data_IF_553896317098
#
_entry.id   IF_553896317098
#
_cell.length_a   1.000
_cell.length_b   1.000
_cell.length_c   1.000
_cell.angle_alpha   90.00
_cell.angle_beta   90.00
_cell.angle_gamma   90.00
#
_symmetry.space_group_name_H-M   'P 1'
#
loop_
_entity.id
_entity.type
_entity.pdbx_description
1 polymer ?
#
# COMPACT_ATOMS: atom_id res chain seq x y z
N UNK A 1 -26.43 27.22 -13.76
CA UNK A 1 -25.36 26.15 -13.63
C UNK A 1 -25.37 24.73 -14.45
N UNK A 2 -24.65 24.69 -15.29
CA UNK A 2 -24.12 23.03 -15.66
C UNK A 2 -24.63 22.45 -14.66
N UNK A 3 -25.39 21.32 -14.64
CA UNK A 3 -25.50 19.97 -13.73
C UNK A 3 -23.73 19.49 -13.78
N UNK A 4 -23.69 19.07 -12.43
CA UNK A 4 -22.41 18.34 -12.34
C UNK A 4 -22.04 17.19 -12.72
N UNK A 5 -20.75 16.83 -13.54
CA UNK A 5 -20.57 15.83 -14.13
C UNK A 5 -20.53 14.81 -13.54
N UNK A 6 -21.07 14.11 -13.61
CA UNK A 6 -20.70 12.79 -12.10
C UNK A 6 -19.82 11.74 -12.89
N UNK A 7 -18.55 11.36 -12.75
CA UNK A 7 -18.21 9.72 -13.10
C UNK A 7 -18.12 9.03 -12.12
N UNK A 8 -18.72 7.74 -12.40
CA UNK A 8 -18.73 6.62 -11.81
C UNK A 8 -17.93 5.35 -11.98
N UNK A 9 -17.27 5.00 -11.85
CA UNK A 9 -16.24 3.66 -11.69
C UNK A 9 -16.30 2.85 -10.78
N UNK A 10 -16.20 1.64 -11.13
CA UNK A 10 -17.09 0.37 -10.45
C UNK A 10 -18.17 0.80 -9.10
N UNK A 11 -17.72 1.10 -7.98
CA UNK A 11 -18.01 1.37 -6.52
C UNK A 11 -18.15 2.72 -5.80
N UNK A 12 -17.09 3.59 -6.82
CA UNK A 12 -17.03 5.06 -6.34
C UNK A 12 -17.87 6.02 -7.88
N UNK A 13 -18.57 7.04 -7.03
CA UNK A 13 -18.76 8.25 -8.15
C UNK A 13 -17.91 9.15 -7.26
N UNK A 14 -17.42 10.27 -7.65
CA UNK A 14 -17.12 11.69 -8.13
C UNK A 14 -17.29 12.63 -8.90
N UNK A 15 -17.35 14.06 -8.69
CA UNK A 15 -17.50 15.08 -9.59
C UNK A 15 -16.07 15.18 -10.62
N UNK A 16 -16.05 15.13 -11.89
CA UNK A 16 -15.08 15.32 -12.45
C UNK A 16 -14.97 16.98 -12.95
N UNK A 17 -13.76 17.08 -12.81
CA UNK A 17 -13.19 18.72 -12.98
C UNK A 17 -12.33 19.02 -13.68
N UNK A 18 -11.58 20.15 -14.29
CA UNK A 18 -10.73 20.44 -14.25
C UNK A 18 -9.08 20.09 -14.45
N UNK A 19 -9.40 19.79 -13.18
CA UNK A 19 -7.94 19.24 -12.50
C UNK A 19 -7.58 17.68 -12.35
N UNK A 20 -8.52 17.05 -13.28
CA UNK A 20 -8.99 15.38 -13.77
C UNK A 20 -8.23 15.22 -14.89
N UNK A 21 -7.69 14.51 -14.91
CA UNK A 21 -6.99 14.02 -16.46
C UNK A 21 -7.64 12.62 -17.06
N UNK A 22 -7.98 12.95 -18.58
CA UNK A 22 -8.44 11.61 -19.23
C UNK A 22 -7.56 10.99 -19.58
N UNK A 23 -7.79 9.88 -20.54
CA UNK A 23 -7.22 8.57 -20.46
C UNK A 23 -6.07 9.43 -21.90
N UNK A 24 -6.17 10.02 -22.37
CA UNK A 24 -5.57 10.36 -23.58
C UNK A 24 -4.28 11.52 -22.97
N UNK A 25 -4.56 12.02 -21.91
CA UNK A 25 -4.23 13.17 -21.48
C UNK A 25 -3.16 11.39 -20.17
N UNK A 26 -3.01 10.83 -19.45
CA UNK A 26 -2.23 10.07 -18.55
C UNK A 26 -1.61 8.87 -19.44
N UNK A 27 -2.06 8.43 -20.97
CA UNK A 27 -1.66 7.37 -21.54
C UNK A 27 -0.07 7.78 -21.96
N UNK A 28 0.38 9.20 -22.48
CA UNK A 28 1.58 9.36 -21.98
C UNK A 28 2.67 9.26 -21.30
N UNK A 29 2.41 8.95 -19.83
CA UNK A 29 3.16 8.96 -19.09
C UNK A 29 3.19 7.23 -18.40
N UNK A 30 2.63 6.41 -19.08
CA UNK A 30 2.89 4.68 -19.21
C UNK A 30 3.94 4.32 -19.66
N UNK A 31 4.82 5.45 -20.99
CA UNK A 31 5.85 5.38 -22.06
C UNK A 31 7.21 6.89 -20.92
N UNK A 32 6.81 7.22 -19.90
CA UNK A 32 7.63 7.93 -19.52
C UNK A 32 8.45 7.24 -18.84
N UNK A 33 9.43 7.37 -17.68
CA UNK A 33 10.03 6.49 -16.25
C UNK A 33 11.17 7.26 -15.87
N UNK A 34 11.79 6.94 -15.07
CA UNK A 34 13.00 7.05 -14.35
C UNK A 34 14.21 6.72 -14.78
N UNK A 35 14.57 7.56 -16.45
CA UNK A 35 15.66 7.11 -16.99
C UNK A 35 17.14 7.56 -15.95
N UNK A 36 17.47 8.64 -15.20
CA UNK A 36 18.21 8.69 -14.51
C UNK A 36 18.88 7.76 -13.70
N UNK A 37 17.54 7.27 -13.02
CA UNK A 37 18.07 5.63 -12.67
C UNK A 37 18.56 4.16 -13.48
N UNK A 38 17.53 4.01 -14.59
CA UNK A 38 18.40 3.16 -15.47
C UNK A 38 19.15 3.24 -16.10
N UNK A 39 19.94 4.64 -16.22
CA UNK A 39 21.25 4.90 -16.73
C UNK A 39 22.33 4.80 -15.84
N UNK A 40 21.57 4.52 -14.56
CA UNK A 40 22.63 4.58 -13.53
C UNK A 40 23.18 2.97 -13.22
N UNK A 41 21.92 2.35 -13.13
CA UNK A 41 21.69 0.71 -12.86
C UNK A 41 22.82 0.25 -14.13
N UNK A 42 22.79 1.10 -15.59
CA UNK A 42 23.31 0.35 -16.48
C UNK A 42 25.12 0.37 -16.14
N UNK A 43 25.43 2.07 -15.72
CA UNK A 43 26.77 1.96 -15.68
C UNK A 43 27.53 1.13 -14.24
N UNK A 44 26.47 0.69 -12.96
CA UNK A 44 26.73 0.13 -11.80
C UNK A 44 26.82 -1.24 -12.73
N UNK A 45 26.03 -1.75 -13.51
CA UNK A 45 26.47 -3.28 -13.91
C UNK A 45 27.70 -3.37 -14.64
N UNK A 46 28.81 -2.36 -15.77
CA UNK A 46 29.48 -2.14 -16.16
C UNK A 46 30.52 -2.01 -14.95
N UNK A 47 30.67 -0.99 -14.19
CA UNK A 47 31.29 -1.24 -12.90
C UNK A 47 31.57 -2.42 -11.90
N UNK A 48 30.51 -2.76 -11.60
CA UNK A 48 30.09 -3.94 -10.83
C UNK A 48 29.23 -4.83 -11.13
N UNK A 49 29.53 -5.73 -12.44
CA UNK A 49 28.72 -6.91 -13.55
C UNK A 49 27.85 -7.52 -12.11
N UNK A 50 26.69 -7.94 -12.21
CA UNK A 50 25.66 -8.70 -11.29
C UNK A 50 26.37 -10.06 -11.42
N UNK A 51 26.82 -10.75 -10.55
CA UNK A 51 27.09 -12.40 -10.61
C UNK A 51 26.22 -13.05 -11.57
N UNK A 52 26.50 -13.97 -12.66
CA UNK A 52 25.94 -14.66 -13.32
C UNK A 52 24.56 -15.31 -12.25
N UNK A 53 23.69 -15.14 -12.44
CA UNK A 53 22.24 -16.03 -11.90
C UNK A 53 22.05 -17.19 -12.91
N UNK A 54 22.57 -18.45 -12.57
CA UNK A 54 22.48 -19.51 -13.54
C UNK A 54 21.47 -20.63 -12.54
N UNK A 55 20.32 -20.26 -12.14
CA UNK A 55 19.77 -21.31 -11.49
C UNK A 55 19.79 -22.78 -12.37
N UNK A 56 21.24 -24.06 -11.62
CA UNK A 56 20.96 -24.96 -12.48
C UNK A 56 20.14 -25.92 -11.81
N UNK A 57 19.05 -26.67 -12.38
CA UNK A 57 17.73 -27.38 -12.03
C UNK A 57 18.35 -28.58 -11.06
N UNK A 58 18.18 -28.23 -9.77
CA UNK A 58 18.84 -29.63 -8.81
C UNK A 58 19.55 -29.08 -7.61
N UNK A 59 20.38 -27.58 -8.09
CA UNK A 59 21.13 -27.37 -6.52
C UNK A 59 20.21 -26.54 -5.77
N UNK A 60 20.87 -26.85 -4.56
CA UNK A 60 20.81 -26.10 -3.09
C UNK A 60 21.21 -24.49 -3.75
N UNK A 61 20.32 -23.36 -3.32
CA UNK A 61 20.78 -21.77 -3.33
C UNK A 61 21.77 -21.47 -2.52
N UNK A 62 22.83 -21.16 -2.92
CA UNK A 62 24.47 -21.36 -2.27
C UNK A 62 23.65 -19.52 -1.79
N UNK A 63 24.02 -18.73 -1.05
CA UNK A 63 23.70 -17.26 -0.87
C UNK A 63 25.22 -16.70 -1.34
N UNK A 64 24.97 -16.19 -2.78
CA UNK A 64 25.99 -15.37 -3.46
C UNK A 64 25.97 -14.02 -1.99
N UNK A 65 27.23 -12.94 -2.44
CA UNK A 65 27.39 -11.95 -1.55
C UNK A 65 25.97 -10.91 -1.92
N UNK A 66 25.45 -10.37 -1.21
CA UNK A 66 24.08 -9.67 -1.70
C UNK A 66 24.57 -8.51 -2.27
N UNK A 67 24.93 -8.23 -3.65
CA UNK A 67 24.93 -7.02 -3.80
C UNK A 67 23.98 -5.79 -3.83
N UNK A 68 24.19 -4.75 -2.92
CA UNK A 68 23.57 -3.63 -2.65
C UNK A 68 23.83 -2.74 -3.27
N UNK A 69 23.11 -1.99 -4.26
CA UNK A 69 23.49 -1.15 -5.42
C UNK A 69 23.61 0.13 -4.79
N UNK A 70 22.49 0.54 -3.88
CA UNK A 70 23.19 2.21 -2.79
C UNK A 70 24.44 1.90 -2.60
N UNK A 71 25.07 1.07 -1.90
CA UNK A 71 26.68 0.91 -1.70
C UNK A 71 27.30 0.92 -2.80
N UNK A 72 26.90 0.33 -3.96
CA UNK A 72 27.80 0.36 -4.69
C UNK A 72 27.52 1.84 -5.63
N UNK A 73 26.53 2.82 -5.51
CA UNK A 73 26.01 4.21 -5.71
C UNK A 73 27.10 5.00 -5.06
N UNK A 74 27.20 4.84 -3.76
CA UNK A 74 27.86 5.89 -2.93
C UNK A 74 28.97 5.67 -2.67
N UNK A 75 29.81 4.36 -3.31
CA UNK A 75 31.09 3.77 -3.66
C UNK A 75 31.76 4.73 -5.26
N UNK A 76 30.47 4.79 -5.81
CA UNK A 76 31.18 4.95 -7.50
C UNK A 76 30.86 6.56 -7.56
N UNK A 77 30.26 7.41 -7.08
CA UNK A 77 29.39 8.05 -7.14
C UNK A 77 30.42 9.39 -7.54
N UNK A 78 31.56 9.45 -6.75
CA UNK A 78 32.59 10.73 -6.84
C UNK A 78 33.16 10.65 -8.61
N UNK A 79 33.16 8.53 -8.73
CA UNK A 79 34.21 8.65 -10.17
C UNK A 79 33.74 8.60 -11.45
N UNK A 80 32.45 8.83 -11.65
CA UNK A 80 31.23 8.96 -12.38
C UNK A 80 30.04 9.88 -12.41
N UNK A 81 30.09 10.59 -13.56
CA UNK A 81 29.90 11.71 -13.27
C UNK A 81 27.83 11.40 -13.58
N UNK A 82 27.44 10.34 -13.81
CA UNK A 82 25.87 10.03 -14.16
C UNK A 82 25.59 9.38 -12.60
N UNK A 83 26.42 8.67 -12.04
CA UNK A 83 26.21 8.16 -11.07
C UNK A 83 26.22 9.76 -9.61
N UNK A 84 27.15 10.35 -9.97
CA UNK A 84 27.15 11.47 -8.88
C UNK A 84 25.70 12.33 -9.01
N UNK A 85 25.36 12.46 -10.45
CA UNK A 85 23.61 13.11 -10.84
C UNK A 85 22.88 12.56 -9.53
N UNK A 86 22.62 10.94 -9.87
CA UNK A 86 21.90 10.50 -8.62
C UNK A 86 21.88 10.54 -7.57
N UNK A 87 23.19 10.68 -7.28
CA UNK A 87 23.69 10.59 -5.89
C UNK A 87 23.23 12.19 -5.38
N UNK A 88 23.50 12.97 -6.01
CA UNK A 88 23.21 14.34 -5.63
C UNK A 88 21.93 14.57 -5.32
N UNK A 89 21.00 13.98 -6.63
CA UNK A 89 19.81 14.16 -6.31
C UNK A 89 18.77 13.21 -5.21
N UNK A 90 19.36 11.91 -4.76
CA UNK A 90 18.64 11.26 -3.75
C UNK A 90 19.14 12.36 -2.75
N UNK A 91 20.13 12.52 -2.25
CA UNK A 91 20.32 13.56 -1.09
C UNK A 91 19.91 14.67 -1.03
N UNK A 92 19.65 15.34 -2.05
CA UNK A 92 18.82 16.72 -2.42
C UNK A 92 17.30 17.12 -1.11
N UNK A 93 17.45 18.05 -0.31
CA UNK A 93 16.11 18.01 0.37
C UNK A 93 15.53 19.40 -0.40
N UNK A 94 13.90 18.86 -1.31
CA UNK A 94 13.47 19.87 -2.21
C UNK A 94 13.04 20.81 -1.19
N UNK A 95 12.92 22.05 -1.64
CA UNK A 95 12.54 23.24 -0.92
C UNK A 95 10.92 23.41 -0.19
N UNK A 96 10.30 22.70 -0.79
CA UNK A 96 9.36 22.37 -0.31
C UNK A 96 8.79 21.67 0.55
N UNK A 97 9.92 21.33 1.12
CA UNK A 97 9.94 20.21 2.42
C UNK A 97 9.69 20.92 3.80
N UNK A 98 8.11 20.61 4.50
CA UNK A 98 8.42 20.97 6.03
C UNK A 98 8.57 19.70 6.86
N UNK A 99 9.75 19.53 7.45
CA UNK A 99 10.17 18.89 8.31
C UNK A 99 9.26 18.61 9.13
N UNK A 100 8.66 19.62 9.82
CA UNK A 100 7.08 19.36 11.03
C UNK A 100 6.07 19.13 10.07
N UNK A 101 5.71 19.76 8.84
CA UNK A 101 4.80 18.78 7.97
C UNK A 101 4.63 17.11 8.08
N UNK A 102 6.21 16.62 7.39
CA UNK A 102 6.56 15.65 7.56
C UNK A 102 6.25 14.58 8.91
N UNK A 103 6.96 15.52 10.14
CA UNK A 103 6.77 14.95 11.20
C UNK A 103 4.88 14.09 11.66
N UNK A 104 4.36 15.03 10.81
CA UNK A 104 2.79 14.86 11.61
C UNK A 104 2.24 14.54 10.83
N UNK A 105 2.87 14.19 9.61
CA UNK A 105 2.25 12.98 8.69
C UNK A 105 2.63 11.70 8.92
N UNK A 106 3.88 11.60 9.46
CA UNK A 106 4.37 10.00 10.36
C UNK A 106 3.41 9.65 11.53
N UNK A 107 2.97 11.01 12.01
CA UNK A 107 2.15 10.40 13.42
C UNK A 107 0.55 9.93 13.08
N UNK A 108 0.11 10.63 11.51
CA UNK A 108 -0.93 10.03 10.90
C UNK A 108 -1.31 8.90 10.78
N UNK A 109 -0.03 8.00 10.59
CA UNK A 109 0.12 6.99 10.57
C UNK A 109 -0.03 6.07 11.44
N UNK A 110 0.45 6.23 12.34
CA UNK A 110 -0.02 5.95 13.88
C UNK A 110 -0.90 5.49 14.59
N UNK A 111 -1.64 7.04 14.23
CA UNK A 111 -2.91 7.54 15.06
C UNK A 111 -4.02 6.42 14.36
N UNK A 112 -4.15 6.46 12.75
CA UNK A 112 -4.77 5.26 12.36
C UNK A 112 -4.28 4.24 12.38
N UNK A 113 -3.40 3.39 12.74
CA UNK A 113 -2.13 2.48 12.46
C UNK A 113 -2.75 1.07 11.86
N UNK A 114 -4.21 0.81 12.47
CA UNK A 114 -5.00 -0.93 11.94
C UNK A 114 -6.00 -0.67 11.01
N UNK A 115 -6.94 0.99 10.84
CA UNK A 115 -7.20 0.57 9.78
C UNK A 115 -6.40 1.20 8.45
N UNK A 116 -5.34 1.96 8.52
CA UNK A 116 -4.17 1.75 7.39
C UNK A 116 -3.73 1.48 7.03
N UNK A 117 -3.51 -0.26 8.01
CA UNK A 117 -2.89 -1.39 7.62
C UNK A 117 -3.55 -2.01 7.01
N UNK A 118 -5.25 -2.31 7.10
CA UNK A 118 -6.41 -3.09 6.63
C UNK A 118 -6.51 -2.22 4.99
N UNK A 119 -6.44 -1.19 4.49
CA UNK A 119 -6.63 -0.42 3.51
C UNK A 119 -5.47 -0.81 3.00
N UNK A 120 -3.74 -0.50 2.95
CA UNK A 120 -2.69 -1.09 2.50
C UNK A 120 -2.77 -2.79 1.66
N UNK A 121 -3.02 -3.33 3.08
CA UNK A 121 -3.57 -5.04 2.48
C UNK A 121 -4.49 -5.41 1.28
N UNK A 122 -5.65 -5.01 2.03
CA UNK A 122 -7.14 -5.05 0.96
C UNK A 122 -7.60 -4.05 -0.07
N UNK A 123 -7.17 -3.05 0.14
CA UNK A 123 -7.49 -1.90 -0.96
C UNK A 123 -6.77 -1.46 -1.41
N UNK A 124 -5.62 -1.07 -1.43
CA UNK A 124 -4.29 -0.66 -2.18
C UNK A 124 -3.37 -1.73 -2.59
N UNK A 125 -3.60 -2.81 -1.92
CA UNK A 125 -2.63 -4.39 -2.70
C UNK A 125 -3.68 -5.50 -3.22
N UNK A 126 -4.51 -5.83 -2.16
CA UNK A 126 -5.45 -6.80 -3.44
C UNK A 126 -6.56 -6.47 -4.05
N UNK A 127 -7.34 -5.10 -3.78
CA UNK A 127 -8.29 -4.16 -4.85
C UNK A 127 -6.79 -3.29 -6.45
N UNK A 128 -5.74 -3.38 -5.62
CA UNK A 128 -4.85 -3.05 -6.62
C UNK A 128 -4.30 -4.05 -7.87
N UNK A 129 -4.79 -5.35 -7.77
CA UNK A 129 -4.93 -6.37 -8.17
C UNK A 129 -5.80 -6.29 -9.92
N UNK A 130 -6.74 -4.97 -9.76
CA UNK A 130 -7.08 -4.63 -10.77
C UNK A 130 -6.67 -3.82 -11.97
N UNK A 131 -5.30 -3.12 -11.48
CA UNK A 131 -4.45 -2.25 -12.11
C UNK A 131 -3.86 -2.93 -13.05
N UNK A 132 -4.30 -3.07 -14.27
CA UNK A 132 -4.07 -4.62 -15.30
C UNK A 132 -2.89 -4.05 -15.43
N UNK A 133 -1.89 -3.34 -16.29
CA UNK A 133 -0.23 -3.14 -16.14
C UNK A 133 0.71 -3.20 -15.45
N UNK A 134 0.27 -2.78 -14.07
CA UNK A 134 0.85 -2.67 -12.86
C UNK A 134 0.97 -4.70 -12.34
N UNK A 135 0.05 -4.74 -12.60
CA UNK A 135 0.05 -6.85 -12.55
C UNK A 135 0.14 -7.42 -13.55
N UNK A 136 0.30 -6.65 -15.16
CA UNK A 136 1.11 -7.38 -15.91
C UNK A 136 2.75 -7.64 -15.13
N UNK A 137 3.74 -6.31 -14.87
CA UNK A 137 5.19 -6.23 -14.97
C UNK A 137 5.07 -7.14 -13.58
N UNK A 138 4.00 -7.38 -12.21
CA UNK A 138 4.01 -7.94 -11.17
C UNK A 138 4.03 -9.62 -11.28
N UNK A 139 3.24 -10.21 -12.50
CA UNK A 139 3.46 -11.54 -12.56
C UNK A 139 4.67 -12.16 -13.17
N UNK A 140 5.31 -11.12 -14.32
CA UNK A 140 6.63 -11.66 -14.96
C UNK A 140 7.53 -11.48 -14.21
N UNK A 141 7.62 -11.00 -12.69
CA UNK A 141 8.56 -11.19 -11.56
C UNK A 141 8.34 -12.84 -10.69
N UNK A 142 7.12 -13.34 -10.78
CA UNK A 142 6.89 -14.33 -9.89
C UNK A 142 6.81 -14.04 -8.48
N UNK A 143 6.93 -12.85 -8.08
CA UNK A 143 7.03 -12.77 -6.55
C UNK A 143 5.81 -12.60 -5.64
N UNK A 144 4.66 -12.83 -6.78
CA UNK A 144 3.31 -13.11 -5.93
C UNK A 144 2.78 -14.26 -5.98
N UNK A 145 3.15 -15.47 -5.86
CA UNK A 145 2.72 -16.75 -5.87
C UNK A 145 2.90 -16.55 -4.32
N UNK A 146 1.95 -17.60 -4.11
CA UNK A 146 0.95 -18.15 -2.84
C UNK A 146 2.24 -18.76 -1.91
N UNK A 147 3.18 -19.16 -1.92
CA UNK A 147 4.11 -19.49 -1.30
C UNK A 147 5.07 -18.17 -0.56
N UNK A 148 5.40 -17.12 -1.65
CA UNK A 148 6.26 -16.03 -1.64
C UNK A 148 5.55 -14.91 -0.96
N UNK A 149 4.10 -14.78 -1.08
CA UNK A 149 4.11 -12.83 -1.24
C UNK A 149 3.91 -12.60 0.15
N UNK A 150 3.57 -13.18 0.90
CA UNK A 150 3.87 -12.78 2.74
C UNK A 150 5.07 -12.45 2.66
N UNK A 151 6.52 -12.80 2.15
CA UNK A 151 7.99 -11.97 2.55
C UNK A 151 7.50 -10.98 1.82
N UNK A 152 7.36 -10.77 0.72
CA UNK A 152 7.38 -9.61 0.02
C UNK A 152 6.55 -8.19 0.64
N UNK A 153 5.26 -8.89 1.40
CA UNK A 153 4.51 -8.05 1.95
C UNK A 153 4.93 -7.44 3.33
N UNK A 154 5.77 -8.67 3.98
CA UNK A 154 6.40 -7.74 5.22
C UNK A 154 7.88 -7.26 4.31
N UNK A 155 8.85 -7.30 3.23
CA UNK A 155 9.38 -6.43 3.01
C UNK A 155 8.61 -4.83 2.81
N UNK A 156 7.91 -4.78 1.47
CA UNK A 156 6.84 -3.59 1.53
C UNK A 156 5.83 -3.00 3.38
N UNK A 157 6.01 -3.81 4.32
CA UNK A 157 5.37 -3.25 5.38
C UNK A 157 6.84 -2.63 6.00
N UNK A 158 8.03 -3.03 5.91
CA UNK A 158 9.65 -2.57 6.11
C UNK A 158 9.52 -1.64 5.80
N UNK A 159 9.49 -1.23 4.48
CA UNK A 159 9.69 0.10 4.04
C UNK A 159 8.40 1.43 4.25
N UNK A 160 7.61 0.82 4.59
CA UNK A 160 6.02 1.77 5.27
C UNK A 160 6.82 2.06 6.49
N UNK A 161 7.04 1.20 7.51
CA UNK A 161 7.43 1.32 8.90
C UNK A 161 8.92 2.22 8.84
N UNK A 162 9.83 2.10 7.73
CA UNK A 162 10.52 2.95 7.64
C UNK A 162 10.86 4.54 7.67
N UNK A 163 9.92 4.25 6.48
CA UNK A 163 9.09 6.28 6.17
C UNK A 163 8.81 6.52 7.36
N UNK A 164 7.80 5.85 7.85
CA UNK A 164 6.91 6.43 8.84
C UNK A 164 8.05 6.55 10.37
N UNK A 165 8.81 6.07 10.47
CA UNK A 165 9.53 5.59 11.85
C UNK A 165 9.99 6.79 12.18
N UNK A 166 10.80 7.98 11.71
CA UNK A 166 11.05 9.24 12.16
C UNK A 166 11.82 10.11 11.55
N UNK A 167 11.56 11.32 11.65
CA UNK A 167 12.39 12.45 10.76
C UNK A 167 13.43 12.25 10.70
N UNK A 168 14.33 11.30 11.30
CA UNK A 168 16.00 11.25 11.30
C UNK A 168 15.92 10.06 10.22
N UNK A 169 14.69 9.19 10.10
CA UNK A 169 14.53 8.13 9.08
C UNK A 169 14.22 8.69 8.05
N UNK A 170 13.93 9.48 7.82
CA UNK A 170 13.34 10.50 6.48
C UNK A 170 14.59 11.31 5.56
N UNK A 171 15.42 11.85 6.69
CA UNK A 171 16.30 12.55 6.31
C UNK A 171 17.31 12.07 5.56
N UNK A 172 17.75 12.46 4.66
CA UNK A 172 19.73 11.66 3.78
C UNK A 172 20.01 10.94 4.69
N UNK A 173 20.20 9.84 4.32
CA UNK A 173 21.08 8.68 5.18
C UNK A 173 19.82 7.99 6.50
N UNK A 174 19.20 8.54 6.58
CA UNK A 174 17.82 7.62 7.14
C UNK A 174 17.76 6.18 6.23
N UNK A 175 16.72 5.51 7.52
CA UNK A 175 16.74 4.31 7.16
C UNK A 175 15.16 4.14 5.96
N UNK A 176 14.71 4.95 6.00
CA UNK A 176 13.43 5.28 5.27
C UNK A 176 14.04 6.03 4.26
N UNK A 177 14.89 7.15 4.16
CA UNK A 177 15.43 7.80 2.56
C UNK A 177 16.05 6.54 1.92
N UNK A 178 16.99 5.55 2.60
CA UNK A 178 17.90 4.52 1.76
C UNK A 178 16.92 3.63 1.72
N UNK A 179 15.82 3.34 2.15
CA UNK A 179 15.27 1.95 1.86
C UNK A 179 14.05 2.85 0.44
N UNK A 180 13.27 3.79 0.64
CA UNK A 180 12.94 4.33 -0.74
C UNK A 180 14.07 4.77 -2.00
N UNK A 181 15.62 5.08 -2.08
CA UNK A 181 16.29 4.89 -3.00
C UNK A 181 16.68 3.28 -3.32
N UNK A 182 16.76 2.47 -2.25
CA UNK A 182 16.63 0.96 -2.81
C UNK A 182 16.10 0.50 -3.39
N UNK A 183 14.42 0.87 -3.33
CA UNK A 183 13.08 0.11 -4.33
C UNK A 183 13.33 1.28 -5.30
N UNK A 184 13.82 2.37 -4.94
CA UNK A 184 13.74 3.12 -6.71
C UNK A 184 15.34 2.42 -7.71
N UNK A 185 16.40 1.87 -6.98
CA UNK A 185 17.37 1.33 -8.06
C UNK A 185 16.66 -0.31 -8.38
N UNK A 186 16.20 -0.86 -7.28
CA UNK A 186 15.13 -1.82 -7.46
C UNK A 186 14.22 -2.03 -9.03
N UNK A 187 13.67 -1.14 -9.02
CA UNK A 187 12.28 -0.91 -10.12
C UNK A 187 13.14 -0.55 -11.00
N UNK A 188 14.48 0.44 -11.42
CA UNK A 188 15.19 0.21 -12.34
C UNK A 188 15.55 -1.33 -12.91
N UNK A 189 15.90 -2.18 -11.82
CA UNK A 189 16.68 -3.36 -12.03
C UNK A 189 15.42 -4.18 -12.66
N UNK A 190 14.12 -4.16 -12.46
CA UNK A 190 13.47 -4.95 -13.14
C UNK A 190 13.07 -4.61 -14.17
N UNK A 191 12.55 -2.95 -14.31
CA UNK A 191 12.37 -2.69 -15.83
C UNK A 191 13.12 -2.70 -17.18
N UNK A 192 14.62 -2.64 -16.53
CA UNK A 192 15.78 -3.04 -17.73
C UNK A 192 15.63 -4.69 -18.06
N UNK A 193 15.69 -4.99 -17.27
CA UNK A 193 15.58 -6.34 -17.25
C UNK A 193 14.09 -6.96 -18.02
N UNK A 194 12.77 -6.69 -18.02
CA UNK A 194 11.76 -6.83 -18.61
C UNK A 194 12.06 -6.38 -20.18
N UNK A 195 12.65 -5.17 -19.83
CA UNK A 195 12.78 -4.51 -21.09
C UNK A 195 13.68 -5.15 -22.20
N UNK A 196 15.07 -5.83 -21.62
CA UNK A 196 15.67 -6.84 -22.32
C UNK A 196 15.45 -7.50 -22.58
N UNK A 197 13.99 -8.21 -22.10
CA UNK A 197 13.59 -9.75 -22.32
C UNK A 197 12.91 -9.56 -23.45
N UNK A 198 11.91 -8.72 -23.34
CA UNK A 198 11.00 -8.29 -24.58
C UNK A 198 12.07 -7.64 -25.71
N UNK A 199 13.11 -7.12 -25.92
CA UNK A 199 13.88 -7.22 -27.12
C UNK A 199 14.35 -8.43 -27.82
N UNK A 200 14.83 -9.23 -26.64
CA UNK A 200 14.64 -10.50 -27.40
C UNK A 200 13.60 -11.42 -27.81
N UNK A 201 12.43 -11.16 -27.55
CA UNK A 201 11.35 -12.32 -27.82
C UNK A 201 10.14 -11.23 -27.44
N UNK A 202 9.67 -10.09 -28.53
CA UNK A 202 8.66 -9.42 -28.68
C UNK A 202 7.24 -9.86 -28.10
N UNK A 203 7.29 -11.31 -28.06
CA UNK A 203 5.85 -11.92 -27.22
C UNK A 203 5.75 -12.09 -25.87
N UNK A 204 6.92 -11.26 -25.36
CA UNK A 204 6.88 -11.84 -23.84
C UNK A 204 6.45 -10.48 -22.97
N UNK A 205 6.57 -9.26 -23.35
CA UNK A 205 6.08 -8.32 -22.57
C UNK A 205 5.84 -6.91 -23.65
N UNK A 206 3.88 -7.22 -24.03
CA UNK A 206 4.06 -6.28 -25.05
C UNK A 206 3.48 -4.71 -24.33
N UNK A 207 4.54 -3.43 -24.82
CA UNK A 207 4.75 -2.83 -24.38
C UNK A 207 3.93 -1.40 -25.26
N UNK A 208 3.47 -1.79 -26.36
CA UNK A 208 2.30 -1.09 -26.83
C UNK A 208 1.33 -1.37 -26.26
N UNK A 209 0.92 -2.16 -25.66
CA UNK A 209 -0.23 -2.38 -25.33
C UNK A 209 -0.06 -1.76 -23.16
N UNK A 210 0.84 -2.25 -23.03
CA UNK A 210 1.21 -2.53 -21.16
C UNK A 210 1.90 -0.75 -21.07
N UNK A 211 2.79 -0.18 -21.57
CA UNK A 211 3.41 0.94 -21.44
C UNK A 211 4.78 0.08 -21.37
N UNK A 212 5.77 1.35 -20.76
CA UNK A 212 6.94 0.62 -20.15
C UNK A 212 6.67 0.19 -18.64
N UNK A 213 7.66 -1.03 -18.20
CA UNK A 213 6.69 -1.34 -17.06
C UNK A 213 7.65 -0.66 -16.13
N UNK A 214 6.76 -0.37 -14.98
CA UNK A 214 6.86 0.49 -13.49
C UNK A 214 7.31 1.95 -14.36
N UNK A 215 6.33 2.56 -15.30
CA UNK A 215 6.16 3.41 -15.93
C UNK A 215 5.83 4.92 -14.52
N UNK A 216 5.89 6.15 -15.08
CA UNK A 216 5.92 7.11 -14.15
C UNK A 216 4.61 6.94 -13.50
N UNK A 217 3.34 6.88 -14.69
CA UNK A 217 2.02 6.54 -14.04
C UNK A 217 1.87 5.19 -13.17
N UNK A 218 2.61 4.31 -13.12
CA UNK A 218 2.27 3.03 -12.63
C UNK A 218 3.24 3.37 -10.64
N UNK A 219 4.29 4.17 -11.30
CA UNK A 219 4.76 4.63 -9.96
C UNK A 219 3.65 5.77 -8.95
N UNK A 220 2.58 6.82 -9.46
CA UNK A 220 2.08 7.33 -9.37
C UNK A 220 0.98 7.05 -8.85
N UNK A 221 0.67 6.13 -9.59
CA UNK A 221 -0.70 5.23 -9.04
C UNK A 221 -0.50 4.32 -7.70
N UNK A 222 1.30 3.67 -7.83
CA UNK A 222 1.21 2.82 -6.40
C UNK A 222 1.19 3.97 -5.53
N UNK A 223 1.84 5.17 -5.43
CA UNK A 223 2.32 6.14 -4.43
C UNK A 223 0.73 6.82 -3.84
N UNK A 224 -0.09 7.01 -5.11
CA UNK A 224 -1.96 7.16 -4.85
C UNK A 224 -2.17 5.84 -3.50
N UNK A 225 -2.07 4.84 -4.02
CA UNK A 225 -2.68 3.87 -3.53
C UNK A 225 -2.11 3.75 -1.93
N UNK A 226 -0.85 4.24 -1.78
CA UNK A 226 -0.39 4.55 -0.28
C UNK A 226 -0.93 5.73 0.61
N UNK A 227 -0.85 6.39 -0.28
CA UNK A 227 -1.30 7.88 0.35
C UNK A 227 -2.91 8.36 0.20
N UNK A 228 -3.47 8.83 -1.14
CA UNK A 228 -4.53 9.57 -1.15
C UNK A 228 -6.09 8.68 -1.41
N UNK A 229 -5.69 7.24 -1.94
CA UNK A 229 -6.84 6.40 -1.73
C UNK A 229 -6.85 5.68 -0.25
N UNK A 230 -5.57 6.38 0.85
CA UNK A 230 -5.91 5.95 2.16
C UNK A 230 -6.96 6.78 2.73
N UNK A 231 -6.58 8.01 2.15
CA UNK A 231 -7.52 9.24 3.32
C UNK A 231 -8.79 9.28 2.86
N UNK A 232 -8.97 9.46 1.33
CA UNK A 232 -10.53 9.56 0.61
C UNK A 232 -11.06 8.31 0.39
N UNK A 233 -10.26 6.89 0.16
CA UNK A 233 -11.29 5.98 0.25
C UNK A 233 -11.02 4.85 1.32
N UNK A 234 -10.18 3.81 1.77
CA UNK A 234 -9.78 3.53 2.37
C UNK A 234 -10.39 4.06 4.32
N UNK A 235 -10.12 4.83 4.60
CA UNK A 235 -10.50 5.38 5.70
C UNK A 235 -12.36 5.40 6.06
N UNK A 236 -12.05 6.42 5.16
CA UNK A 236 -13.69 6.96 4.77
C UNK A 236 -14.41 5.45 4.94
N UNK A 237 -14.42 4.46 4.18
CA UNK A 237 -14.71 3.11 4.15
C UNK A 237 -15.16 2.28 5.47
N UNK A 238 -13.82 2.55 6.57
CA UNK A 238 -13.90 2.31 7.81
C UNK A 238 -14.58 2.94 8.86
N UNK A 239 -15.29 4.00 8.31
CA UNK A 239 -15.65 5.27 9.14
C UNK A 239 -15.25 6.44 9.75
N UNK A 240 -13.88 6.52 9.49
CA UNK A 240 -13.24 7.08 10.12
C UNK A 240 -12.90 8.40 9.04
N UNK A 241 -12.79 9.52 9.10
CA UNK A 241 -12.80 10.95 8.54
C UNK A 241 -11.41 11.67 9.11
N UNK A 242 -10.48 11.52 8.36
CA UNK A 242 -8.87 12.52 8.99
C UNK A 242 -9.48 13.83 8.83
N UNK A 243 -9.02 14.56 9.46
CA UNK A 243 -8.60 16.20 9.51
C UNK A 243 -7.83 17.02 8.15
N UNK A 244 -8.41 18.01 7.56
CA UNK A 244 -8.08 18.83 6.97
C UNK A 244 -6.55 18.58 6.85
N UNK A 245 -5.93 18.90 7.72
CA UNK A 245 -4.25 18.84 8.04
C UNK A 245 -3.84 17.94 8.48
N UNK A 246 -4.49 16.89 8.62
CA UNK A 246 -3.91 15.71 9.10
C UNK A 246 -4.01 14.86 7.05
N UNK A 247 -4.93 15.37 6.12
CA UNK A 247 -4.72 14.67 4.80
C UNK A 247 -3.80 15.53 4.32
N UNK A 248 -3.54 16.65 4.40
CA UNK A 248 -1.88 17.85 3.87
C UNK A 248 -0.28 17.05 4.30
N UNK A 249 -0.72 16.54 5.39
CA UNK A 249 0.49 16.21 6.19
C UNK A 249 0.75 14.69 5.90
N UNK A 250 -0.14 14.04 5.85
CA UNK A 250 -0.10 12.46 5.63
C UNK A 250 0.46 13.05 3.72
N UNK A 251 -0.08 13.38 2.78
CA UNK A 251 0.10 13.57 1.28
C UNK A 251 1.43 14.14 1.40
N UNK A 252 1.80 15.19 2.32
CA UNK A 252 3.33 15.80 1.99
C UNK A 252 4.29 14.73 1.94
N UNK A 253 4.32 13.62 3.34
CA UNK A 253 4.75 12.71 3.79
C UNK A 253 5.18 12.06 2.56
N UNK A 254 4.05 11.45 1.89
CA UNK A 254 4.39 10.27 0.51
C UNK A 254 4.97 11.40 -0.75
N UNK A 255 4.46 12.41 -0.68
CA UNK A 255 5.44 13.48 -1.63
C UNK A 255 6.99 13.05 -1.74
N UNK A 256 7.31 13.32 -0.27
CA UNK A 256 8.89 12.74 -0.52
C UNK A 256 9.21 11.41 -0.39
N UNK A 257 8.31 10.72 -0.35
CA UNK A 257 8.54 9.27 -0.41
C UNK A 257 8.52 9.05 -1.76
N UNK A 258 7.50 9.90 -2.79
CA UNK A 258 7.81 9.34 -4.22
C UNK A 258 8.94 10.30 -4.63
N UNK A 259 9.31 11.59 -4.21
CA UNK A 259 10.92 12.05 -4.35
C UNK A 259 11.71 11.52 -4.57
N UNK A 260 12.26 10.47 -3.27
CA UNK A 260 13.08 9.13 -2.84
C UNK A 260 13.04 8.28 -4.00
N UNK A 261 11.75 8.25 -4.50
CA UNK A 261 11.73 6.94 -5.18
C UNK A 261 11.83 7.08 -6.60
N UNK A 262 11.76 8.41 -7.13
CA UNK A 262 12.14 9.09 -8.60
C UNK A 262 10.83 9.25 -9.07
N UNK A 263 9.74 9.15 -8.40
CA UNK A 263 8.21 9.68 -8.84
C UNK A 263 7.91 10.68 -9.16
N UNK A 264 7.32 11.47 -10.33
CA UNK A 264 7.04 13.02 -10.61
C UNK A 264 6.06 12.88 -9.07
N UNK A 265 6.00 14.54 -8.63
CA UNK A 265 5.57 15.01 -7.41
C UNK A 265 4.55 15.68 -7.56
N UNK A 266 4.60 16.96 -9.01
CA UNK A 266 3.76 17.38 -8.67
C UNK A 266 1.67 17.38 -8.69
N UNK A 267 1.94 16.02 -8.78
CA UNK A 267 0.15 15.50 -8.99
C UNK A 267 0.13 15.53 -7.10
N UNK A 268 0.73 15.95 -6.21
CA UNK A 268 0.98 15.98 -4.52
C UNK A 268 0.86 16.81 -3.86
N UNK A 269 0.67 18.01 -4.74
CA UNK A 269 0.83 19.35 -4.86
C UNK A 269 -0.06 20.11 -3.86
N UNK A 270 -1.37 20.10 -3.86
CA UNK A 270 -2.42 20.00 -3.32
C UNK A 270 -3.02 19.11 -3.19
N UNK A 271 -4.21 19.47 -2.01
CA UNK A 271 -5.39 18.27 -2.36
C UNK A 271 -5.92 18.44 -3.31
N UNK A 272 -6.85 19.20 -3.42
CA UNK A 272 -7.79 19.21 -5.12
C UNK A 272 -6.95 18.37 -6.37
N UNK A 273 -5.84 18.95 -6.32
CA UNK A 273 -4.55 17.97 -7.28
C UNK A 273 -4.81 16.64 -7.07
N UNK A 274 -4.31 16.28 -5.83
CA UNK A 274 -3.69 15.22 -5.43
C UNK A 274 -5.38 14.46 -5.91
N UNK A 275 -6.21 14.96 -5.18
CA UNK A 275 -7.37 14.08 -5.52
C UNK A 275 -7.76 13.37 -6.99
N UNK A 276 -8.10 14.62 -7.47
CA UNK A 276 -8.70 14.62 -9.30
C UNK A 276 -7.44 13.50 -9.67
N UNK A 277 -6.58 13.36 -9.57
CA UNK A 277 -5.24 12.42 -10.00
C UNK A 277 -5.37 11.55 -9.50
N UNK A 278 -6.02 11.35 -8.14
CA UNK A 278 -6.45 10.03 -8.00
C UNK A 278 -7.74 8.93 -8.50
N UNK A 279 -8.85 10.28 -8.86
CA UNK A 279 -9.96 9.80 -9.64
C UNK A 279 -9.47 9.25 -10.94
N UNK A 280 -9.11 10.01 -11.61
CA UNK A 280 -8.78 10.13 -12.78
C UNK A 280 -7.54 8.75 -13.14
N UNK A 281 -6.66 8.19 -12.13
CA UNK A 281 -5.96 7.09 -12.18
C UNK A 281 -7.08 6.17 -12.06
N UNK A 282 -8.00 5.98 -10.92
CA UNK A 282 -8.95 5.01 -10.83
C UNK A 282 -9.62 4.43 -12.03
N UNK A 283 -10.05 5.59 -12.84
CA UNK A 283 -10.67 5.32 -13.90
C UNK A 283 -10.05 4.80 -15.23
N UNK A 284 -8.57 4.77 -15.01
CA UNK A 284 -7.79 4.35 -16.73
C UNK A 284 -7.26 3.40 -15.82
N UNK A 285 -6.74 3.13 -14.70
CA UNK A 285 -5.95 2.11 -14.80
C UNK A 285 -6.93 0.64 -13.79
N UNK A 286 -7.87 0.76 -13.11
CA UNK A 286 -8.28 -0.61 -12.71
C UNK A 286 -9.68 -0.78 -13.62
N UNK A 287 -9.13 -1.68 -14.09
CA UNK A 287 -9.74 -2.76 -14.92
C UNK A 287 -9.51 -4.17 -15.04
N UNK A 288 -9.28 -5.32 -13.80
CA UNK A 288 -9.13 -6.23 -13.53
C UNK A 288 -9.05 -6.95 -14.36
N UNK A 289 -7.91 -8.09 -15.00
CA UNK A 289 -7.65 -8.69 -16.48
C UNK A 289 -7.58 -10.27 -15.26
N UNK A 290 -7.83 -11.75 -16.09
CA UNK A 290 -7.76 -13.07 -15.27
C UNK A 290 -6.54 -13.29 -14.48
N UNK A 291 -5.30 -12.28 -15.26
CA UNK A 291 -4.10 -12.49 -14.31
C UNK A 291 -4.15 -11.80 -12.74
N UNK A 292 -4.89 -10.63 -13.10
CA UNK A 292 -4.90 -10.49 -11.94
C UNK A 292 -6.05 -10.78 -10.49
N UNK A 293 -6.90 -11.99 -11.06
CA UNK A 293 -7.79 -12.31 -10.24
C UNK A 293 -6.68 -13.61 -10.00
N UNK A 294 -5.80 -13.88 -10.60
CA UNK A 294 -4.52 -14.98 -9.88
C UNK A 294 -3.91 -14.44 -9.15
N UNK A 295 -3.50 -13.26 -8.93
CA UNK A 295 -2.49 -12.64 -7.81
C UNK A 295 -3.49 -12.54 -7.06
N UNK A 296 -4.40 -11.88 -6.80
CA UNK A 296 -5.23 -11.49 -5.78
C UNK A 296 -5.57 -12.70 -4.88
N UNK A 297 -6.37 -14.08 -5.49
CA UNK A 297 -6.39 -15.04 -4.65
C UNK A 297 -4.95 -15.84 -4.17
N UNK A 298 -3.49 -15.64 -4.43
CA UNK A 298 -2.56 -15.66 -4.11
C UNK A 298 -2.04 -15.46 -3.16
N UNK A 299 -2.75 -13.73 -3.03
CA UNK A 299 -2.63 -13.11 -1.58
C UNK A 299 -3.33 -13.73 -0.53
N UNK A 300 -4.20 -13.78 -0.65
CA UNK A 300 -5.44 -14.13 0.46
C UNK A 300 -5.00 -15.66 0.90
N UNK A 301 -4.64 -16.67 -0.61
CA UNK A 301 -3.57 -17.93 -0.02
C UNK A 301 -2.52 -18.22 1.03
N UNK A 302 -2.07 -16.79 0.43
CA UNK A 302 -0.64 -16.80 1.24
C UNK A 302 -0.64 -16.31 2.59
N UNK A 303 -1.16 -15.29 3.04
CA UNK A 303 -2.00 -14.72 4.14
C UNK A 303 -2.67 -15.14 5.03
N UNK A 304 -3.19 -16.08 4.63
CA UNK A 304 -4.26 -16.78 5.37
C UNK A 304 -3.67 -17.68 6.69
N UNK A 305 -4.47 -17.04 8.00
CA UNK A 305 -3.80 -17.46 9.25
C UNK A 305 -2.15 -17.38 9.12
N UNK A 306 -1.97 -16.53 8.88
CA UNK A 306 -0.80 -16.27 8.95
C UNK A 306 -0.08 -14.79 10.36
N UNK A 307 0.92 -14.79 10.46
CA UNK A 307 1.57 -13.47 11.09
C UNK A 307 1.78 -12.79 10.41
N UNK A 308 0.86 -10.84 11.27
CA UNK A 308 0.65 -10.82 12.45
C UNK A 308 -0.70 -10.93 12.73
N UNK A 309 -1.56 -10.87 11.70
CA UNK A 309 -2.84 -10.81 12.25
C UNK A 309 -3.55 -11.68 12.14
N UNK A 310 -3.11 -13.55 11.92
CA UNK A 310 -3.45 -14.87 11.69
C UNK A 310 -5.03 -14.77 11.26
N UNK A 311 -5.90 -13.83 10.18
CA UNK A 311 -6.81 -13.75 9.45
C UNK A 311 -7.46 -14.92 8.51
N UNK A 312 -8.32 -15.22 8.99
CA UNK A 312 -9.26 -16.17 7.76
C UNK A 312 -8.81 -15.75 6.47
N UNK A 313 -9.34 -17.00 5.88
CA UNK A 313 -9.16 -16.58 4.48
C UNK A 313 -10.84 -15.57 4.06
N UNK A 314 -11.85 -15.84 4.44
CA UNK A 314 -13.31 -15.74 4.79
C UNK A 314 -13.46 -14.19 5.42
N UNK A 315 -12.37 -14.04 6.62
CA UNK A 315 -11.86 -12.83 6.97
C UNK A 315 -12.08 -11.31 6.04
N UNK A 316 -10.83 -11.80 5.31
CA UNK A 316 -9.90 -11.34 4.62
C UNK A 316 -10.91 -11.06 3.39
N UNK A 317 -11.60 -11.76 2.66
CA UNK A 317 -12.40 -11.52 1.88
C UNK A 317 -13.70 -10.30 2.31
N UNK A 318 -13.53 -11.14 3.27
CA UNK A 318 -15.14 -9.87 3.77
C UNK A 318 -14.11 -8.38 3.99
N UNK A 319 -13.34 -7.75 4.62
CA UNK A 319 -12.70 -6.74 4.52
C UNK A 319 -12.43 -6.36 3.21
N UNK A 320 -11.57 -7.15 2.15
CA UNK A 320 -11.05 -6.39 0.88
C UNK A 320 -12.94 -6.19 0.07
N UNK A 321 -13.86 -7.09 0.20
CA UNK A 321 -14.85 -6.67 -0.04
C UNK A 321 -15.43 -5.47 0.32
N UNK A 322 -15.72 -4.84 1.66
CA UNK A 322 -16.01 -3.93 2.18
C UNK A 322 -15.28 -2.58 1.60
N UNK A 323 -14.13 -3.12 1.93
CA UNK A 323 -12.95 -1.87 1.51
C UNK A 323 -13.02 -1.50 -0.24
N UNK A 324 -13.44 -2.45 -1.21
CA UNK A 324 -13.17 -2.39 -2.82
C UNK A 324 -14.84 -1.98 -3.07
N UNK A 325 -15.78 -2.29 -2.41
CA UNK A 325 -17.12 -2.27 -3.07
C UNK A 325 -17.42 -3.89 -3.73
N UNK A 326 -18.75 -3.43 -4.40
CA UNK A 326 -19.02 -4.91 -4.71
C UNK A 326 -18.88 -5.40 -5.98
N UNK A 327 -18.96 -4.45 -6.58
CA UNK A 327 -18.84 -4.47 -8.53
C UNK A 327 -17.41 -4.98 -8.49
N UNK A 328 -16.05 -4.09 -7.59
CA UNK A 328 -14.39 -4.56 -8.26
C UNK A 328 -14.59 -5.96 -7.67
N UNK A 329 -15.01 -6.07 -6.61
CA UNK A 329 -14.55 -7.33 -5.76
C UNK A 329 -14.81 -8.56 -6.61
N UNK A 330 -15.83 -8.47 -7.22
CA UNK A 330 -16.68 -9.41 -8.40
C UNK A 330 -15.98 -10.02 -9.22
N UNK A 331 -15.46 -8.56 -9.84
CA UNK A 331 -14.26 -8.78 -11.08
C UNK A 331 -13.32 -9.40 -11.02
N UNK A 332 -12.87 -8.75 -9.64
CA UNK A 332 -11.25 -9.44 -9.22
C UNK A 332 -11.59 -11.30 -8.80
N UNK A 333 -12.75 -11.59 -8.66
CA UNK A 333 -13.00 -13.13 -8.65
C UNK A 333 -13.38 -13.63 -7.11
N UNK A 334 -13.53 -11.89 -5.86
CA UNK A 334 -13.28 -12.19 -4.82
C UNK A 334 -14.71 -12.91 -4.15
N UNK A 335 -15.06 -14.01 -3.62
CA UNK A 335 -16.31 -14.63 -3.22
C UNK A 335 -16.74 -13.77 -2.52
N UNK A 336 -18.41 -13.62 -2.31
CA UNK A 336 -19.56 -13.24 -1.62
C UNK A 336 -19.09 -13.63 -0.61
N UNK A 337 -19.21 -12.94 0.60
CA UNK A 337 -19.17 -13.41 1.87
C UNK A 337 -20.51 -14.02 3.01
N UNK A 338 -20.25 -14.62 3.95
CA UNK A 338 -21.38 -14.62 4.54
C UNK A 338 -21.89 -13.17 5.66
N UNK A 339 -22.78 -13.62 6.08
CA UNK A 339 -23.53 -12.32 6.97
C UNK A 339 -22.37 -12.27 8.23
N UNK A 340 -22.08 -13.53 8.75
CA UNK A 340 -21.21 -13.37 9.98
C UNK A 340 -20.20 -12.43 9.26
N UNK A 341 -19.17 -13.06 8.86
CA UNK A 341 -18.15 -11.88 8.51
C UNK A 341 -18.31 -10.34 8.34
N UNK A 342 -19.55 -10.88 7.72
CA UNK A 342 -19.67 -8.96 6.98
C UNK A 342 -20.49 -8.27 8.68
N UNK A 343 -20.89 -9.03 9.58
CA UNK A 343 -20.99 -8.30 10.71
C UNK A 343 -19.91 -8.63 11.89
N UNK A 344 -18.83 -9.20 11.20
CA UNK A 344 -17.78 -8.94 11.76
C UNK A 344 -17.01 -7.69 11.35
N UNK A 345 -16.73 -7.45 10.15
CA UNK A 345 -16.81 -6.16 9.71
C UNK A 345 -16.74 -4.98 10.12
N UNK A 346 -18.25 -4.90 10.12
CA UNK A 346 -18.76 -3.83 11.13
C UNK A 346 -18.31 -3.52 12.32
N UNK A 347 -18.14 -4.75 13.17
CA UNK A 347 -17.96 -4.84 14.58
C UNK A 347 -16.28 -4.28 14.48
N UNK A 348 -15.52 -4.77 13.86
CA UNK A 348 -14.24 -4.33 14.15
C UNK A 348 -13.91 -2.73 13.75
N UNK A 349 -15.01 -2.26 12.45
CA UNK A 349 -14.95 -0.67 12.16
C UNK A 349 -15.28 -0.26 13.11
N UNK A 350 -16.49 -0.48 13.84
CA UNK A 350 -17.00 0.53 15.43
C UNK A 350 -15.78 0.63 16.12
N UNK A 351 -14.98 -0.75 16.44
CA UNK A 351 -14.07 -0.27 17.06
C UNK A 351 -12.93 0.25 17.04
N UNK A 352 -12.48 0.22 15.76
CA UNK A 352 -11.19 1.41 14.97
C UNK A 352 -12.05 2.39 15.21
N UNK A 353 -13.66 2.91 15.00
CA UNK A 353 -14.16 4.47 15.01
C UNK A 353 -13.59 4.82 16.54
N UNK A 354 -14.27 3.99 17.44
CA UNK A 354 -13.95 4.57 18.79
C UNK A 354 -12.75 4.73 19.10
N UNK A 355 -11.47 3.58 18.99
CA UNK A 355 -10.22 4.13 19.24
C UNK A 355 -9.99 5.45 18.81
N UNK A 356 -10.29 5.55 16.83
CA UNK A 356 -10.15 7.21 16.99
C UNK A 356 -10.65 8.27 16.54
N UNK A 357 -11.71 7.69 17.42
CA UNK A 357 -12.65 9.22 17.54
C UNK A 357 -12.18 9.67 19.35
N UNK A 358 -12.15 8.48 19.81
CA UNK A 358 -11.27 8.65 21.42
C UNK A 358 -9.80 9.02 21.56
N UNK A 359 -8.96 8.67 20.58
CA UNK A 359 -7.73 9.40 20.48
C UNK A 359 -7.62 10.85 20.13
N UNK A 360 -8.79 11.29 19.40
CA UNK A 360 -8.89 12.55 18.77
C UNK A 360 -9.10 13.83 20.39
N UNK A 361 -10.03 13.05 21.24
CA UNK A 361 -10.29 13.60 21.86
C UNK A 361 -9.56 13.97 23.37
N UNK A 362 -8.64 13.09 23.09
CA UNK A 362 -7.26 12.91 24.32
C UNK A 362 -6.29 13.03 23.77
N UNK A 363 -5.30 13.87 23.54
CA UNK A 363 -3.96 14.37 22.65
C UNK A 363 -3.22 13.44 23.75
N UNK A 364 -3.61 13.27 24.71
CA UNK A 364 -2.38 12.51 25.84
C UNK A 364 -2.47 11.55 25.46
N UNK A 365 -3.59 10.85 25.26
CA UNK A 365 -3.37 9.22 25.22
C UNK A 365 -3.24 8.65 23.72
N UNK A 366 -3.22 10.17 22.52
CA UNK A 366 -3.01 9.63 21.24
C UNK A 366 -1.68 9.16 20.81
N UNK A 367 -1.10 10.61 21.59
CA UNK A 367 0.46 10.47 21.63
C UNK A 367 1.23 9.19 22.37
N UNK A 368 0.73 8.67 23.90
CA UNK A 368 1.51 7.94 24.21
C UNK A 368 1.07 6.33 23.69
N UNK A 369 -0.22 6.44 22.73
CA UNK A 369 -0.57 5.30 21.74
C UNK A 369 0.20 5.12 20.58
N UNK A 370 1.06 5.95 19.99
CA UNK A 370 1.36 6.64 19.04
C UNK A 370 2.71 5.72 19.17
N UNK A 371 3.26 6.49 20.17
CA UNK A 371 4.41 5.56 20.78
C UNK A 371 4.89 4.25 21.03
N UNK A 372 3.43 3.99 21.69
CA UNK A 372 3.48 2.00 21.91
C UNK A 372 3.17 1.79 20.28
N UNK A 373 2.00 1.88 19.33
CA UNK A 373 2.05 1.13 17.91
C UNK A 373 3.78 1.32 17.39
N UNK A 374 4.15 2.42 17.34
CA UNK A 374 5.76 2.64 16.91
C UNK A 374 6.61 1.72 16.93
N UNK A 375 6.74 1.42 18.43
CA UNK A 375 7.62 0.56 18.80
C UNK A 375 6.81 -0.79 18.54
N UNK A 376 5.32 -1.34 18.21
CA UNK A 376 5.01 -2.84 18.34
C UNK A 376 5.26 -3.58 16.91
N UNK A 377 4.93 -2.26 16.24
CA UNK A 377 4.98 -2.14 14.53
C UNK A 377 6.48 -2.67 14.48
N UNK A 378 7.28 -1.62 14.87
CA UNK A 378 8.75 -1.92 14.19
C UNK A 378 9.11 -3.37 14.58
N UNK A 379 9.04 -4.03 15.79
CA UNK A 379 9.33 -5.15 16.37
C UNK A 379 8.79 -6.39 15.21
N UNK A 380 7.62 -6.39 14.59
CA UNK A 380 7.70 -7.12 13.84
C UNK A 380 8.13 -7.21 12.47
N UNK A 381 9.59 -6.07 12.32
CA UNK A 381 10.79 -6.36 10.85
C UNK A 381 11.24 -7.15 11.79
N UNK A 382 11.68 -7.14 12.75
CA UNK A 382 13.18 -7.88 14.17
C UNK A 382 12.31 -9.29 14.41
N UNK A 383 11.09 -9.82 14.36
CA UNK A 383 10.50 -11.20 14.64
C UNK A 383 11.43 -11.90 13.77
N UNK A 384 12.18 -12.80 14.13
CA UNK A 384 12.84 -13.80 13.67
C UNK A 384 11.62 -14.82 13.48
N UNK A 385 10.61 -15.45 13.68
CA UNK A 385 9.68 -16.66 14.00
C UNK A 385 8.39 -16.22 12.93
N UNK A 386 7.73 -14.87 13.37
CA UNK A 386 6.56 -14.52 12.57
C UNK A 386 6.93 -13.21 12.25
N UNK A 387 8.01 -12.43 11.66
CA UNK A 387 8.71 -11.49 10.95
C UNK A 387 9.48 -11.79 9.72
N UNK A 388 10.68 -10.64 9.76
CA UNK A 388 11.37 -10.85 8.78
C UNK A 388 13.06 -11.75 9.17
N UNK A 389 12.94 -11.49 10.35
CA UNK A 389 14.12 -12.11 11.03
C UNK A 389 15.55 -11.07 11.01
N UNK A 390 15.18 -9.91 10.81
CA UNK A 390 16.04 -8.70 10.29
C UNK A 390 15.70 -8.05 9.31
N UNK A 391 15.86 -6.71 9.41
CA UNK A 391 16.07 -5.79 7.72
C UNK A 391 16.07 -6.26 6.45
N UNK A 392 15.33 -5.81 5.84
CA UNK A 392 16.21 -6.39 4.28
C UNK A 392 16.53 -5.20 3.51
N UNK A 393 17.06 -6.00 2.24
CA UNK A 393 17.90 -4.56 1.74
C UNK A 393 17.36 -4.19 0.05
N UNK A 394 16.00 -5.25 0.28
CA UNK A 394 15.22 -5.39 -0.78
C UNK A 394 15.66 -6.32 -2.06
N UNK A 395 16.72 -6.97 -2.21
CA UNK A 395 17.28 -7.46 -2.87
C UNK A 395 16.70 -8.11 -4.11
N UNK A 396 17.20 -8.04 -4.91
CA UNK A 396 16.63 -8.42 -6.74
C UNK A 396 16.42 -10.08 -6.47
N UNK A 397 15.53 -10.56 -5.95
CA UNK A 397 15.47 -12.00 -5.77
C UNK A 397 14.97 -12.41 -7.04
N UNK A 398 13.61 -11.69 -7.57
CA UNK A 398 12.49 -12.00 -8.02
C UNK A 398 13.29 -11.94 -9.83
N UNK A 399 13.80 -12.18 -9.76
CA UNK A 399 14.47 -11.49 -11.53
C UNK A 399 13.09 -12.10 -12.56
N UNK A 400 12.85 -11.56 -13.32
CA UNK A 400 12.36 -11.83 -14.95
C UNK A 400 12.54 -12.81 -15.47
N UNK A 401 12.31 -13.61 -16.15
CA UNK A 401 12.93 -14.51 -16.89
C UNK A 401 11.71 -15.41 -17.95
N UNK A 402 11.94 -16.14 -19.18
CA UNK A 402 11.20 -16.33 -20.24
C UNK A 402 9.94 -17.27 -19.27
N UNK A 403 10.36 -18.20 -18.76
CA UNK A 403 9.49 -19.34 -18.00
C UNK A 403 8.76 -18.78 -16.91
N UNK A 404 9.00 -17.83 -16.52
CA UNK A 404 8.64 -17.27 -14.91
C UNK A 404 7.64 -16.45 -15.24
N UNK A 405 6.06 -17.05 -14.52
CA UNK A 405 5.31 -16.21 -14.76
C UNK A 405 4.44 -16.90 -13.69
N UNK A 406 3.56 -15.59 -12.77
CA UNK A 406 2.54 -15.96 -11.40
C UNK A 406 1.98 -16.76 -11.76
N UNK A 407 1.79 -18.15 -11.25
CA UNK A 407 1.19 -19.42 -11.07
C UNK A 407 -0.49 -19.32 -9.94
N UNK A 408 -1.38 -19.65 -10.34
CA UNK A 408 -2.12 -19.69 -8.96
C UNK A 408 -1.55 -20.80 -7.44
N UNK A 409 -1.56 -20.37 -6.46
CA UNK A 409 -1.06 -21.19 -5.52
C UNK A 409 -2.16 -22.18 -5.11
N UNK A 410 -1.64 -22.98 -4.66
CA UNK A 410 -2.80 -24.13 -3.52
C UNK A 410 -2.88 -23.77 -2.56
N UNK A 411 -3.94 -23.93 -2.09
CA UNK A 411 -4.40 -23.50 -0.26
C UNK A 411 -3.57 -24.75 0.36
N UNK A 412 -2.86 -24.12 1.38
CA UNK A 412 -2.88 -24.93 2.46
C UNK A 412 -3.52 -25.11 3.86
N UNK A 413 -3.84 -26.46 4.49
CA UNK A 413 -4.28 -26.29 5.02
C UNK A 413 -3.60 -25.96 6.56
N UNK A 414 -3.78 -24.54 7.01
CA UNK A 414 -3.18 -23.73 8.20
C UNK A 414 -4.06 -24.19 9.11
N UNK A 415 -3.48 -24.42 10.65
CA UNK A 415 -4.26 -24.30 11.38
C UNK A 415 -4.84 -22.88 11.89
N UNK A 416 -5.87 -22.23 12.42
CA UNK A 416 -6.19 -20.92 12.96
C UNK A 416 -5.93 -20.82 14.05
N UNK A 417 -5.63 -19.80 14.48
CA UNK A 417 -5.30 -19.19 15.26
C UNK A 417 -6.35 -19.35 16.65
N UNK A 418 -6.48 -19.51 17.94
CA UNK A 418 -7.38 -19.45 18.82
C UNK A 418 -7.82 -17.93 19.06
N UNK A 419 -6.26 -16.77 18.84
CA UNK A 419 -6.79 -15.35 18.89
C UNK A 419 -6.08 -14.45 17.71
N UNK A 420 -6.83 -14.59 16.60
CA UNK A 420 -6.87 -13.70 15.43
C UNK A 420 -7.12 -12.66 15.46
N UNK A 421 -7.11 -11.78 14.22
CA UNK A 421 -7.80 -10.29 14.39
C UNK A 421 -9.52 -10.54 14.71
N UNK A 422 -10.15 -11.66 14.37
CA UNK A 422 -11.55 -12.06 13.86
C UNK A 422 -12.10 -11.77 16.01
N UNK A 423 -10.77 -11.97 16.30
CA UNK A 423 -11.75 -11.96 18.28
C UNK A 423 -11.53 -10.44 18.42
N UNK A 424 -11.05 -9.61 17.84
CA UNK A 424 -10.77 -7.91 17.82
C UNK A 424 -12.22 -7.60 17.41
N UNK A 425 -12.50 -8.11 16.15
CA UNK A 425 -14.26 -7.88 15.71
C UNK A 425 -14.92 -8.19 16.80
N UNK A 426 -15.28 -9.57 17.05
CA UNK A 426 -15.99 -10.32 17.94
C UNK A 426 -16.08 -9.75 19.23
N UNK A 427 -15.04 -8.67 19.83
CA UNK A 427 -14.99 -7.66 20.97
C UNK A 427 -15.93 -6.71 20.43
N UNK A 428 -15.54 -6.10 18.86
CA UNK A 428 -16.42 -4.84 18.32
C UNK A 428 -17.73 -4.99 17.89
N UNK A 429 -18.45 -6.23 17.52
CA UNK A 429 -19.67 -6.94 17.85
C UNK A 429 -20.53 -6.75 19.39
N UNK A 430 -19.50 -7.31 20.11
CA UNK A 430 -20.13 -7.27 21.43
C UNK A 430 -20.51 -5.51 22.29
N UNK A 431 -19.36 -4.72 21.35
CA UNK A 431 -19.53 -3.55 21.84
C UNK A 431 -20.47 -2.49 21.31
N UNK A 432 -20.49 -2.71 20.03
CA UNK A 432 -22.14 -2.21 19.26
C UNK A 432 -23.48 -2.68 19.86
N UNK A 433 -23.62 -4.09 20.34
CA UNK A 433 -25.03 -4.46 21.05
C UNK A 433 -25.15 -3.90 22.31
N UNK A 434 -24.10 -3.63 23.04
CA UNK A 434 -23.76 -3.20 24.31
C UNK A 434 -24.06 -1.45 24.51
N UNK A 435 -23.63 -1.13 23.29
CA UNK A 435 -23.88 0.53 23.27
C UNK A 435 -25.48 0.56 22.63
N UNK A 436 -25.95 -0.24 21.79
CA UNK A 436 -27.18 0.14 21.14
C UNK A 436 -27.96 -0.29 22.23
N UNK A 437 -28.47 -1.69 23.36
CA UNK A 437 -28.95 -1.63 24.77
C UNK A 437 -28.77 -0.60 25.41
N UNK A 438 -27.94 0.12 25.82
CA UNK A 438 -27.48 1.16 26.88
C UNK A 438 -28.48 2.42 26.33
N UNK A 439 -27.96 2.44 24.62
CA UNK A 439 -29.39 4.08 24.41
C UNK A 439 -30.72 3.60 24.24
N UNK A 440 -31.15 2.44 24.24
CA UNK A 440 -32.24 2.04 24.04
C UNK A 440 -32.80 2.22 25.70
N UNK A 441 -32.26 1.54 26.68
CA UNK A 441 -32.33 1.53 27.68
C UNK A 441 -32.66 3.43 28.60
N UNK A 442 -31.58 4.24 28.16
CA UNK A 442 -31.45 5.27 28.40
C UNK A 442 -32.81 6.57 27.70
N UNK A 443 -33.00 5.98 26.70
CA UNK A 443 -34.75 6.23 25.41
C UNK A 443 -35.84 6.59 26.54
N UNK A 444 -35.87 4.48 26.73
CA UNK A 444 -37.21 4.30 27.42
C UNK A 444 -37.32 4.84 28.97
N UNK A 445 -36.02 5.18 29.49
CA UNK A 445 -36.07 5.61 30.99
C UNK A 445 -36.51 7.28 30.76
N UNK A 446 -35.82 8.04 29.83
CA UNK A 446 -35.73 9.31 29.53
C UNK A 446 -37.44 9.32 28.93
N UNK A 447 -38.42 8.59 28.63
CA UNK A 447 -39.53 8.89 27.85
C UNK A 447 -40.51 8.81 29.27
N UNK A 448 -40.15 7.09 30.06
CA UNK A 448 -40.86 7.09 31.21
C UNK A 448 -40.75 8.91 32.10
N UNK A 449 -39.29 9.00 32.26
CA UNK A 449 -39.37 10.08 33.29
C UNK A 449 -40.31 12.05 32.71
N UNK A 450 -39.84 11.92 31.21
CA UNK A 450 -40.83 12.64 30.48
C UNK A 450 -42.41 12.43 30.70
N UNK A 451 -43.15 11.34 30.83
CA UNK A 451 -44.23 10.88 30.98
C UNK A 451 -44.88 11.16 32.39
N UNK A 452 -44.01 11.24 32.99
CA UNK A 452 -44.45 11.24 34.50
C UNK A 452 -44.24 12.49 35.20
N UNK A 453 -43.30 13.39 34.54
CA UNK A 453 -43.62 14.80 34.33
C UNK A 453 -44.84 15.70 33.52
N UNK A 454 -45.45 14.97 32.56
CA UNK A 454 -46.51 15.45 32.34
C UNK A 454 -47.73 15.06 32.96
N UNK A 455 -47.53 13.92 33.62
CA UNK A 455 -48.81 13.71 35.15
C UNK A 455 -49.09 14.69 35.70
N UNK A 456 -47.86 14.94 36.48
CA UNK A 456 -47.41 15.48 37.65
C UNK A 456 -47.64 17.31 37.31
N UNK A 457 -47.99 17.41 36.13
CA UNK A 457 -48.45 18.74 35.97
C UNK A 457 -49.91 19.22 34.92
N UNK A 458 -50.57 18.30 35.06
CA UNK A 458 -52.05 17.95 34.94
C UNK A 458 -52.75 17.68 36.67
#
# INVERSE_FOLDING_TARGET
MAPPDIHTHWDISFEWTELHRTAEQLRPMTFTYDKLADDCIARLNELSPPEKYRPKAGEPPTKAPKRDLLALLERYAKDDPKLEELWTEINTVPDWVDWDQIKRGQEVFFRYGMPIMNVLSFQSLLGGMGASRIVETLARTGGFSADVVRRRLLETLQHILQVSLSLDSMKPGGAGHQSSVRVRLLHSSVRARILSLAKEKPEYYDIEKFGIPISDLDCIGTINTFSTSVVWIGLPRQGIYPMENEIEDYIALWRLVAYYMGTPTDFLTDKPTAKAFMESILEFEVDPKPIGQVLAKNIVIGLENTAPTFASKEFMEAMARHLNGHKLSDRLDIPKTSLYYQTLIYGYCYLVMVIAYSNRVFPLFDKAWIAVRRKMYYSIITDKEHGLGGETIFDFKYVPWFTRTTKLGTRKNRKGSKAGIETLAQLGVFAVCTSAATALYGAIAGARLLGQRKLLRA
#
